data_IF_097851157557
#
_entry.id   IF_097851157557
#
_cell.length_a   1.000
_cell.length_b   1.000
_cell.length_c   1.000
_cell.angle_alpha   90.00
_cell.angle_beta   90.00
_cell.angle_gamma   90.00
#
_symmetry.space_group_name_H-M   'P 1'
#
loop_
_entity.id
_entity.type
_entity.pdbx_description
1 polymer ?
#
# COMPACT_ATOMS: atom_id res chain seq x y z
N UNK A 1 -11.18 -2.03 10.72
CA UNK A 1 -11.80 -1.93 8.78
C UNK A 1 -11.20 -3.31 7.83
N UNK A 2 -12.28 -4.02 7.45
CA UNK A 2 -11.63 -5.42 6.77
C UNK A 2 -11.76 -5.07 5.46
N UNK A 3 -10.41 -5.28 4.84
CA UNK A 3 -10.66 -5.08 3.36
C UNK A 3 -10.47 -5.98 2.44
N UNK A 4 -10.54 -6.46 1.41
CA UNK A 4 -9.90 -7.31 0.39
C UNK A 4 -8.56 -6.75 -0.59
N UNK A 5 -6.91 -7.16 0.08
CA UNK A 5 -6.01 -6.29 -0.45
C UNK A 5 -5.96 -7.36 -1.99
N UNK A 6 -5.53 -6.75 -2.71
CA UNK A 6 -5.28 -6.63 -4.35
C UNK A 6 -3.58 -6.30 -4.38
N UNK A 7 -3.13 -7.12 -4.71
CA UNK A 7 -1.58 -6.86 -4.73
C UNK A 7 -1.16 -7.53 -6.22
N UNK A 8 0.09 -7.05 -7.04
CA UNK A 8 1.07 -7.53 -7.69
C UNK A 8 2.09 -8.87 -7.15
N UNK A 9 2.25 -10.08 -7.93
CA UNK A 9 3.51 -10.43 -8.14
C UNK A 9 4.75 -10.01 -7.03
N UNK A 10 5.15 -8.75 -8.04
CA UNK A 10 6.22 -8.35 -7.20
C UNK A 10 5.99 -7.24 -5.98
N UNK A 11 4.92 -6.91 -5.93
CA UNK A 11 4.53 -6.56 -4.40
C UNK A 11 4.44 -7.30 -2.89
N UNK A 12 4.57 -8.88 -3.88
CA UNK A 12 4.41 -9.51 -2.63
C UNK A 12 5.59 -10.29 -2.32
N UNK A 13 6.28 -10.13 -3.17
CA UNK A 13 7.97 -10.81 -3.39
C UNK A 13 8.55 -9.76 -2.62
N UNK A 14 8.11 -8.03 -1.97
CA UNK A 14 8.25 -6.96 -1.46
C UNK A 14 7.97 -7.24 -0.40
N UNK A 15 6.82 -7.55 -0.08
CA UNK A 15 6.45 -8.27 1.58
C UNK A 15 6.77 -9.45 1.86
N UNK A 16 7.08 -10.28 0.97
CA UNK A 16 7.90 -11.56 1.81
C UNK A 16 9.86 -10.96 2.25
N UNK A 17 10.20 -9.94 1.11
CA UNK A 17 11.08 -9.43 1.54
C UNK A 17 11.18 -8.80 3.30
N UNK A 18 10.49 -8.18 3.62
CA UNK A 18 9.90 -7.24 4.20
C UNK A 18 9.65 -7.99 5.34
N UNK A 19 8.96 -8.98 5.62
CA UNK A 19 8.60 -9.69 6.57
C UNK A 19 9.89 -10.52 6.93
N UNK A 20 10.78 -11.20 6.33
CA UNK A 20 12.07 -11.46 6.60
C UNK A 20 13.00 -10.65 7.18
N UNK A 21 13.28 -9.20 7.02
CA UNK A 21 13.65 -8.16 7.42
C UNK A 21 13.47 -7.91 8.67
N UNK A 22 11.97 -8.23 9.05
CA UNK A 22 11.11 -7.62 10.60
C UNK A 22 11.19 -8.79 11.51
N UNK A 23 11.54 -9.99 11.05
CA UNK A 23 11.20 -11.22 11.39
C UNK A 23 9.88 -11.60 12.12
N UNK A 24 8.61 -11.17 11.03
CA UNK A 24 7.39 -11.70 11.24
C UNK A 24 6.87 -11.97 10.16
N UNK A 25 5.59 -13.10 9.89
CA UNK A 25 5.04 -14.02 9.45
C UNK A 25 3.73 -13.42 8.67
N UNK A 26 3.21 -12.49 9.40
CA UNK A 26 1.65 -12.18 9.26
C UNK A 26 1.71 -11.11 7.91
N UNK A 27 1.03 -11.54 7.01
CA UNK A 27 1.13 -10.30 6.03
C UNK A 27 0.19 -8.96 5.94
N UNK A 28 -0.97 -9.39 7.04
CA UNK A 28 -1.66 -8.12 7.79
C UNK A 28 -0.57 -7.03 8.56
N UNK A 29 0.14 -7.59 9.42
CA UNK A 29 1.27 -7.50 10.71
C UNK A 29 1.73 -6.11 9.42
N UNK A 30 2.34 -6.80 8.64
CA UNK A 30 3.46 -6.28 7.61
C UNK A 30 2.94 -4.65 7.22
N UNK A 31 1.57 -4.99 6.50
CA UNK A 31 0.80 -4.34 5.86
C UNK A 31 0.84 -3.17 6.55
N UNK A 32 -0.05 -3.34 8.00
CA UNK A 32 -0.19 -2.37 9.02
C UNK A 32 0.98 -1.60 9.16
N UNK A 33 2.13 -2.30 9.33
CA UNK A 33 3.40 -0.93 9.38
C UNK A 33 3.63 -0.49 8.25
N UNK A 34 3.85 -1.04 7.26
CA UNK A 34 4.06 -0.35 6.06
C UNK A 34 3.06 1.05 5.71
N UNK A 35 1.70 0.75 6.46
CA UNK A 35 0.84 1.41 6.13
C UNK A 35 0.89 3.03 7.09
N UNK A 36 1.15 2.32 8.64
CA UNK A 36 1.37 3.44 9.76
C UNK A 36 2.28 3.97 9.43
N UNK A 37 3.64 3.86 8.92
CA UNK A 37 4.94 4.23 9.42
C UNK A 37 4.97 5.59 8.21
N UNK A 38 4.29 5.21 6.59
CA UNK A 38 3.96 6.33 5.69
C UNK A 38 2.95 7.27 5.93
N UNK A 39 2.11 6.75 6.42
CA UNK A 39 1.01 7.86 6.81
C UNK A 39 1.44 9.08 7.56
N UNK A 40 2.09 8.88 8.49
CA UNK A 40 3.16 9.37 9.30
C UNK A 40 4.22 10.47 8.90
N UNK A 41 4.55 10.26 7.43
CA UNK A 41 5.43 10.87 6.88
C UNK A 41 4.77 12.65 6.53
N UNK A 42 5.89 13.49 7.09
CA UNK A 42 5.20 15.00 6.27
C UNK A 42 5.39 14.91 4.99
N UNK A 43 6.13 14.25 3.83
CA UNK A 43 6.28 14.41 2.58
C UNK A 43 5.26 13.61 1.60
N UNK A 44 4.31 13.23 1.54
CA UNK A 44 3.27 12.50 1.42
C UNK A 44 3.59 12.72 -0.44
N UNK A 45 3.80 13.65 -1.16
CA UNK A 45 4.00 13.21 -1.78
C UNK A 45 5.33 12.72 -2.88
N UNK A 46 6.28 12.63 -2.22
CA UNK A 46 7.06 11.63 -2.75
C UNK A 46 6.62 10.20 -2.78
N UNK A 47 5.25 9.92 -1.97
CA UNK A 47 5.15 8.62 -1.98
C UNK A 47 4.02 8.36 -2.96
N UNK A 48 2.90 9.59 -3.00
CA UNK A 48 1.95 8.88 -3.62
C UNK A 48 1.54 10.26 -5.37
N UNK A 49 2.96 11.25 -5.68
CA UNK A 49 2.65 12.22 -6.53
C UNK A 49 2.78 11.60 -7.55
N UNK A 50 2.99 12.24 -8.84
CA UNK A 50 2.49 12.49 -10.69
C UNK A 50 3.91 10.55 -10.54
N UNK A 51 5.01 11.20 -10.07
CA UNK A 51 6.46 10.35 -10.85
C UNK A 51 6.30 8.94 -10.26
N UNK A 52 5.34 8.43 -9.41
CA UNK A 52 5.24 7.42 -9.03
C UNK A 52 3.91 6.48 -9.67
N UNK A 53 3.07 7.41 -9.98
CA UNK A 53 2.04 7.07 -11.03
C UNK A 53 2.70 5.86 -12.06
N UNK A 54 3.67 5.82 -12.23
CA UNK A 54 4.30 4.29 -12.77
C UNK A 54 4.31 3.43 -12.38
N UNK A 55 3.23 3.11 -11.72
CA UNK A 55 2.39 1.94 -11.09
C UNK A 55 1.47 2.10 -12.17
N UNK A 56 1.98 1.49 -13.65
CA UNK A 56 1.45 1.57 -14.65
C UNK A 56 -0.62 1.44 -14.88
N UNK A 57 -0.78 2.03 -15.95
CA UNK A 57 -2.02 1.64 -16.73
C UNK A 57 -2.44 0.32 -16.47
N UNK A 58 -3.74 -0.01 -15.67
CA UNK A 58 -4.68 -0.93 -15.76
C UNK A 58 -4.15 -2.22 -14.35
N UNK A 59 -4.00 -1.69 -13.55
CA UNK A 59 -3.84 -2.53 -12.38
C UNK A 59 -5.16 -3.01 -11.50
N UNK A 60 -6.21 -3.15 -12.50
CA UNK A 60 -7.36 -3.63 -12.00
C UNK A 60 -7.40 -5.14 -11.70
N UNK A 61 -8.02 -5.17 -10.29
CA UNK A 61 -8.23 -6.84 -10.29
C UNK A 61 -7.02 -7.90 -10.68
N UNK A 62 -5.73 -6.98 -9.86
CA UNK A 62 -4.70 -7.71 -9.51
C UNK A 62 -4.65 -8.77 -8.57
N UNK A 63 -4.35 -10.02 -9.20
CA UNK A 63 -4.37 -11.34 -7.87
C UNK A 63 -2.64 -11.32 -7.55
N UNK A 64 -2.55 -11.89 -6.18
CA UNK A 64 -3.06 -12.26 -5.36
C UNK A 64 -4.51 -11.02 -4.15
N UNK A 65 -5.41 -11.74 -3.77
CA UNK A 65 -6.22 -11.48 -3.29
C UNK A 65 -5.96 -11.95 -1.46
N UNK A 66 -5.92 -11.33 -0.82
CA UNK A 66 -6.13 -11.35 0.85
C UNK A 66 -6.79 -10.65 1.58
N UNK A 67 -7.29 -11.06 3.00
CA UNK A 67 -7.80 -10.15 3.71
C UNK A 67 -6.98 -9.48 4.59
N UNK A 68 -6.88 -8.53 5.18
CA UNK A 68 -6.29 -7.78 6.10
C UNK A 68 -7.06 -6.43 6.58
N UNK A 69 -7.04 -6.64 8.18
CA UNK A 69 -7.67 -5.75 8.71
C UNK A 69 -6.93 -4.06 9.06
N UNK A 70 -7.06 -3.29 9.02
CA UNK A 70 -6.76 -1.66 9.21
C UNK A 70 -7.49 -1.40 10.44
N UNK A 71 -6.54 -0.17 10.78
CA UNK A 71 -7.25 1.10 11.84
C UNK A 71 -8.23 1.62 11.11
N UNK A 72 -9.37 1.72 11.59
CA UNK A 72 -10.37 2.93 11.18
C UNK A 72 -9.76 3.90 10.65
N UNK A 73 -8.57 4.68 11.58
CA UNK A 73 -8.24 6.27 10.89
C UNK A 73 -7.37 5.61 9.64
N UNK A 74 -6.78 4.57 9.71
CA UNK A 74 -5.47 4.76 8.69
C UNK A 74 -6.17 4.34 7.23
N UNK A 75 -7.35 3.42 7.01
CA UNK A 75 -8.08 3.36 6.38
C UNK A 75 -8.58 4.72 5.84
N UNK A 76 -9.28 5.53 6.26
CA UNK A 76 -9.95 7.09 6.47
C UNK A 76 -9.06 7.85 5.78
N UNK A 77 -7.71 7.64 6.32
CA UNK A 77 -6.86 8.83 5.32
C UNK A 77 -5.86 7.90 3.75
N UNK A 78 -6.45 6.78 4.33
CA UNK A 78 -5.94 6.15 2.42
C UNK A 78 -6.91 6.42 1.47
N UNK A 79 -8.34 6.36 2.46
CA UNK A 79 -9.33 6.72 1.37
C UNK A 79 -9.14 8.25 0.62
N UNK A 80 -8.92 9.24 2.03
CA UNK A 80 -8.47 10.52 1.30
C UNK A 80 -6.90 10.59 0.73
N UNK A 81 -6.36 9.95 0.86
CA UNK A 81 -4.48 9.73 -0.55
C UNK A 81 -5.49 9.44 -1.61
N UNK A 82 -5.97 8.60 -2.35
CA UNK A 82 -6.59 8.26 -3.09
C UNK A 82 -7.76 9.41 -3.66
N UNK A 83 -8.09 9.68 -3.23
CA UNK A 83 -9.14 10.54 -3.55
C UNK A 83 -8.22 12.11 -3.90
N UNK A 84 -7.34 12.28 -2.95
CA UNK A 84 -6.64 13.69 -3.13
C UNK A 84 -5.32 13.54 -4.39
N UNK A 85 -5.28 12.23 -4.64
CA UNK A 85 -3.77 12.19 -5.72
C UNK A 85 -4.54 12.13 -7.14
N UNK A 86 -5.81 12.01 -6.96
CA UNK A 86 -6.43 11.79 -8.76
C UNK A 86 -6.14 10.47 -9.34
N UNK A 87 -5.79 9.17 -8.67
CA UNK A 87 -5.90 8.24 -9.30
C UNK A 87 -6.91 7.61 -10.44
N UNK A 88 -6.80 6.90 -11.25
CA UNK A 88 -7.71 6.35 -11.88
C UNK A 88 -8.79 5.72 -11.34
N UNK A 89 -9.92 5.91 -11.79
CA UNK A 89 -10.94 5.16 -10.86
C UNK A 89 -11.01 3.67 -11.34
N UNK A 90 -11.22 3.16 -9.82
CA UNK A 90 -11.38 2.15 -9.53
C UNK A 90 -12.95 1.97 -9.38
N UNK A 91 -13.25 0.76 -9.42
CA UNK A 91 -14.41 -0.31 -9.47
C UNK A 91 -15.42 -0.16 -7.65
N UNK A 92 -14.49 0.02 -6.85
CA UNK A 92 -14.74 -0.70 -5.48
C UNK A 92 -13.78 0.12 -4.43
N UNK A 93 -14.14 0.31 -3.40
CA UNK A 93 -13.43 0.83 -2.29
C UNK A 93 -11.92 0.28 -1.72
N UNK A 94 -12.35 -1.17 -1.45
CA UNK A 94 -11.03 -1.86 -1.52
C UNK A 94 -10.40 -2.08 -3.11
N UNK A 95 -10.49 -2.45 -4.34
CA UNK A 95 -9.76 -1.18 -4.93
C UNK A 95 -8.81 -0.17 -4.85
N UNK A 96 -9.51 0.60 -4.35
CA UNK A 96 -9.17 2.21 -4.01
C UNK A 96 -8.23 2.22 -2.95
N UNK A 97 -8.34 1.26 -2.02
CA UNK A 97 -7.23 0.97 -0.98
C UNK A 97 -6.14 0.55 -1.22
N UNK A 98 -6.45 -1.11 -1.70
CA UNK A 98 -5.85 -1.69 -2.67
C UNK A 98 -4.16 -0.59 -3.57
N UNK A 99 -5.14 0.11 -4.12
CA UNK A 99 -3.99 1.17 -5.03
C UNK A 99 -3.01 2.07 -3.66
N UNK A 100 -4.28 2.79 -2.98
CA UNK A 100 -3.19 3.26 -1.94
C UNK A 100 -1.73 1.99 -1.29
N UNK A 101 -2.21 1.34 -1.01
CA UNK A 101 -1.34 0.08 -0.51
C UNK A 101 -0.06 0.09 -1.62
N UNK A 102 -0.23 -0.18 -2.56
CA UNK A 102 0.83 -0.83 -3.51
C UNK A 102 1.43 0.10 -3.80
N UNK A 103 1.27 1.11 -3.73
CA UNK A 103 2.00 2.52 -3.77
C UNK A 103 3.10 3.13 -2.92
N UNK A 104 2.48 2.65 -1.20
CA UNK A 104 3.43 2.26 -0.14
C UNK A 104 3.95 1.21 -0.32
N UNK A 105 3.99 0.29 -0.62
CA UNK A 105 5.02 -0.80 -0.76
C UNK A 105 6.11 -0.72 -1.82
N UNK A 106 5.88 0.14 -2.88
CA UNK A 106 6.91 0.28 -3.42
C UNK A 106 8.01 1.09 -3.50
N UNK A 107 7.19 2.49 -2.57
CA UNK A 107 8.01 3.28 -2.19
C UNK A 107 8.94 2.58 -0.88
N UNK A 108 8.45 1.94 -0.07
CA UNK A 108 9.02 1.67 1.01
C UNK A 108 10.42 0.79 -0.25
N UNK A 109 10.10 -0.40 -0.87
CA UNK A 109 10.65 -1.13 -1.78
C UNK A 109 12.06 -0.35 -1.96
N UNK A 110 11.53 0.78 -3.27
CA UNK A 110 11.98 1.54 -3.86
C UNK A 110 13.27 1.91 -2.97
N UNK A 111 12.76 2.87 -1.87
CA UNK A 111 13.66 3.79 -1.08
C UNK A 111 14.92 2.71 -0.13
N UNK A 112 14.53 1.85 -0.41
CA UNK A 112 15.28 0.47 0.51
C UNK A 112 14.93 1.20 2.11
N UNK A 113 14.71 1.69 2.35
CA UNK A 113 14.31 2.55 3.92
C UNK A 113 13.57 1.89 4.72
N UNK A 114 13.85 0.48 4.99
CA UNK A 114 14.01 -0.49 5.95
C UNK A 114 13.20 0.05 7.02
N UNK A 115 14.14 1.33 8.14
CA UNK A 115 13.88 1.86 9.13
C UNK A 115 12.78 2.43 9.45
N UNK A 116 11.21 2.39 8.79
CA UNK A 116 10.53 2.93 8.49
C UNK A 116 9.59 1.97 8.94
N UNK A 117 10.29 0.12 9.53
CA UNK A 117 9.09 -1.06 9.61
C UNK A 117 10.02 -1.22 10.86
#
# INVERSE_FOLDING_TARGET
>A
MKISLSLKDSHLWALDALKEKNAVSSNEEIVQRCVNSVLKLEDRDSVFGTVRESCGEGCFAAEPHFEVELDEQDFLELQKVYSTYGFQGYNSVDEEISKTIRCIIKYIEEENDFRLL
#
